data_IF_002654491286
#
_entry.id   IF_002654491286
#
_cell.length_a   1.000
_cell.length_b   1.000
_cell.length_c   1.000
_cell.angle_alpha   90.00
_cell.angle_beta   90.00
_cell.angle_gamma   90.00
#
_symmetry.space_group_name_H-M   'P 1'
#
loop_
_entity.id
_entity.type
_entity.pdbx_description
1 polymer ?
#
# COMPACT_ATOMS: atom_id res chain seq x y z
N UNK A 1 -7.60 3.87 2.47
CA UNK A 1 -7.30 4.67 3.25
C UNK A 1 -5.96 5.29 3.01
N UNK A 2 -5.83 6.44 1.62
CA UNK A 2 -4.50 6.94 1.23
C UNK A 2 -3.26 7.15 2.09
N UNK A 3 -3.62 8.13 3.45
CA UNK A 3 -2.71 8.66 4.19
C UNK A 3 -2.08 7.64 5.17
N UNK A 4 -2.55 6.00 5.38
CA UNK A 4 -1.70 5.33 6.22
C UNK A 4 -0.64 4.23 4.92
N UNK A 5 -1.25 4.02 4.09
CA UNK A 5 -0.31 4.31 3.11
C UNK A 5 0.64 4.47 3.23
N UNK A 6 0.54 5.69 2.33
CA UNK A 6 1.74 6.78 2.43
C UNK A 6 2.70 6.88 3.59
N UNK A 7 2.25 6.79 4.83
CA UNK A 7 2.79 6.63 5.93
C UNK A 7 3.62 5.17 5.73
N UNK A 8 3.07 4.31 5.90
CA UNK A 8 3.66 2.89 5.55
C UNK A 8 4.97 2.95 4.82
N UNK A 9 4.52 3.28 3.71
CA UNK A 9 5.45 3.46 2.25
C UNK A 9 6.42 4.55 2.88
N UNK A 10 6.69 5.58 3.38
CA UNK A 10 7.81 6.18 3.93
C UNK A 10 8.67 5.96 4.95
N UNK A 11 7.86 5.00 5.66
CA UNK A 11 8.62 4.15 6.88
C UNK A 11 9.47 2.67 6.51
N UNK A 12 9.38 2.29 5.19
CA UNK A 12 10.17 1.03 4.74
C UNK A 12 11.41 1.44 4.41
N UNK A 13 12.38 0.81 5.09
CA UNK A 13 13.62 1.53 4.34
C UNK A 13 13.91 0.23 3.07
N UNK A 14 13.81 1.37 2.09
CA UNK A 14 14.00 1.70 0.35
C UNK A 14 15.36 0.30 -0.04
N UNK A 15 16.34 0.45 0.71
CA UNK A 15 17.58 -0.45 0.66
C UNK A 15 17.38 -2.04 0.80
N UNK A 16 16.28 -2.33 1.57
CA UNK A 16 15.96 -3.27 2.53
C UNK A 16 15.30 -3.95 1.31
N UNK A 17 14.04 -2.90 1.13
CA UNK A 17 13.02 -3.61 0.44
C UNK A 17 13.67 -3.78 -1.10
N UNK A 18 14.13 -3.00 -1.90
CA UNK A 18 14.74 -3.37 -3.05
C UNK A 18 15.65 -4.95 -3.02
N UNK A 19 16.61 -5.04 -1.94
CA UNK A 19 17.25 -6.35 -1.64
C UNK A 19 16.37 -7.82 -1.61
N UNK A 20 15.05 -7.47 -1.18
CA UNK A 20 14.10 -8.58 -0.99
C UNK A 20 12.91 -8.09 -2.10
N UNK A 21 13.07 -7.45 -2.75
CA UNK A 21 11.90 -7.19 -3.84
C UNK A 21 11.22 -8.47 -4.44
N UNK A 22 11.93 -9.50 -4.68
CA UNK A 22 11.60 -11.39 -5.57
C UNK A 22 10.64 -11.28 -4.69
N UNK A 23 11.23 -11.84 -3.34
CA UNK A 23 10.34 -12.70 -2.09
C UNK A 23 8.99 -11.82 -1.90
N UNK A 24 8.79 -10.43 -1.57
CA UNK A 24 8.20 -9.65 -0.93
C UNK A 24 6.97 -9.48 -2.51
N UNK A 25 7.15 -9.32 -3.63
CA UNK A 25 6.89 -9.21 -5.28
C UNK A 25 5.66 -10.43 -5.03
N UNK A 26 6.13 -12.05 -4.71
CA UNK A 26 6.09 -13.42 -5.13
C UNK A 26 4.82 -13.22 -3.81
N UNK A 27 5.14 -12.79 -2.75
CA UNK A 27 4.10 -13.25 -1.33
C UNK A 27 2.69 -12.29 -1.79
N UNK A 28 3.61 -11.07 -2.00
CA UNK A 28 2.12 -10.39 -2.27
C UNK A 28 1.07 -10.56 -3.65
N UNK A 29 1.94 -10.98 -4.33
CA UNK A 29 1.07 -11.68 -5.38
C UNK A 29 0.62 -13.25 -5.32
N UNK A 30 1.25 -13.96 -5.24
CA UNK A 30 0.93 -15.51 -5.25
C UNK A 30 0.09 -15.30 -3.99
N UNK A 31 0.67 -14.95 -2.95
CA UNK A 31 -0.02 -14.91 -1.46
C UNK A 31 -1.67 -14.81 -1.90
N UNK A 32 -1.89 -13.47 -2.33
CA UNK A 32 -3.56 -12.65 -2.16
C UNK A 32 -4.05 -13.94 -3.67
N UNK A 33 -3.64 -14.55 -4.53
CA UNK A 33 -4.30 -15.43 -5.53
C UNK A 33 -4.33 -16.16 -4.89
N UNK A 34 -3.66 -16.72 -4.42
CA UNK A 34 -4.40 -17.97 -3.53
C UNK A 34 -4.85 -18.20 -2.36
N UNK A 35 -5.11 -16.83 -1.36
CA UNK A 35 -5.86 -16.48 -0.61
C UNK A 35 -7.28 -16.46 -1.50
N UNK A 36 -7.51 -15.33 -2.13
CA UNK A 36 -8.47 -15.01 -2.84
C UNK A 36 -9.33 -16.53 -3.44
N UNK A 37 -8.36 -17.53 -3.97
CA UNK A 37 -8.80 -18.96 -5.10
C UNK A 37 -9.26 -19.48 -3.40
N UNK A 38 -8.65 -19.82 -2.39
CA UNK A 38 -9.16 -20.70 -0.85
C UNK A 38 -10.42 -20.38 -0.57
N UNK A 39 -10.11 -18.48 -0.14
CA UNK A 39 -11.04 -18.37 0.56
C UNK A 39 -12.85 -18.34 -0.23
N UNK A 40 -12.39 -17.36 -1.99
CA UNK A 40 -13.53 -17.85 -2.62
C UNK A 40 -14.45 -19.59 -3.08
N UNK A 41 -13.27 -20.19 -2.94
CA UNK A 41 -13.81 -21.69 -3.27
C UNK A 41 -14.85 -22.48 -1.70
N UNK A 42 -14.04 -21.79 -0.42
CA UNK A 42 -14.69 -22.13 0.54
C UNK A 42 -16.15 -21.42 0.59
N UNK A 43 -16.26 -19.85 0.24
CA UNK A 43 -17.32 -19.28 -0.01
C UNK A 43 -18.87 -19.52 -1.10
N UNK A 44 -18.11 -20.28 -2.18
CA UNK A 44 -18.34 -21.33 -3.16
C UNK A 44 -19.07 -22.13 -2.87
N UNK A 45 -18.24 -23.37 -1.91
CA UNK A 45 -18.98 -24.53 -2.36
C UNK A 45 -19.35 -24.60 0.13
N UNK A 46 -19.28 -23.71 0.43
CA UNK A 46 -19.53 -24.00 1.84
C UNK A 46 -20.63 -23.02 2.04
N UNK A 47 -20.85 -21.76 1.62
CA UNK A 47 -21.89 -21.04 1.73
C UNK A 47 -22.65 -20.59 0.64
N UNK A 48 -22.47 -21.46 -0.60
CA UNK A 48 -23.36 -21.28 -1.84
C UNK A 48 -23.47 -20.28 -2.43
N UNK A 49 -22.35 -19.29 -2.50
CA UNK A 49 -22.26 -17.90 -3.25
C UNK A 49 -21.91 -18.67 -4.12
N UNK A 50 -22.56 -17.29 -5.57
CA UNK A 50 -21.91 -17.42 -6.61
C UNK A 50 -20.43 -16.88 -6.77
N UNK A 51 -19.63 -17.46 -7.91
CA UNK A 51 -18.57 -17.58 -8.08
C UNK A 51 -17.92 -15.70 -7.54
N UNK A 52 -18.81 -14.94 -8.45
CA UNK A 52 -18.78 -13.65 -8.38
C UNK A 52 -18.34 -12.87 -6.99
N UNK A 53 -19.61 -12.97 -6.25
CA UNK A 53 -19.44 -12.71 -4.90
C UNK A 53 -18.11 -14.03 -4.18
N UNK A 54 -17.98 -14.51 -3.95
CA UNK A 54 -16.85 -15.35 -3.74
C UNK A 54 -15.80 -15.13 -4.32
N UNK A 55 -15.25 -14.61 -5.01
CA UNK A 55 -14.30 -14.04 -5.57
C UNK A 55 -14.09 -12.77 -4.89
N UNK A 56 -14.61 -12.17 -4.95
CA UNK A 56 -14.94 -10.19 -4.35
C UNK A 56 -14.89 -10.10 -3.21
N UNK A 57 -15.25 -11.60 -2.11
CA UNK A 57 -15.10 -11.71 -0.48
C UNK A 57 -13.52 -12.22 -0.66
N UNK A 58 -13.40 -13.11 -1.34
CA UNK A 58 -11.89 -13.49 -1.09
C UNK A 58 -10.75 -12.54 -1.33
N UNK A 59 -11.59 -11.39 -2.12
CA UNK A 59 -10.24 -10.52 -2.52
C UNK A 59 -10.53 -9.49 -1.59
N UNK A 60 -11.41 -8.92 -0.67
CA UNK A 60 -11.27 -8.56 0.80
C UNK A 60 -10.60 -9.03 1.67
N UNK A 61 -10.69 -10.34 1.99
CA UNK A 61 -10.01 -11.30 2.89
C UNK A 61 -8.61 -11.32 2.77
N UNK A 62 -8.61 -11.14 1.67
CA UNK A 62 -6.82 -11.23 1.05
C UNK A 62 -5.45 -10.49 1.39
N UNK A 63 -6.33 -9.15 1.51
CA UNK A 63 -5.34 -8.15 2.37
C UNK A 63 -5.22 -8.50 4.12
N UNK A 64 -3.93 -8.54 3.93
CA UNK A 64 -3.45 -9.27 5.04
C UNK A 64 -2.78 -7.21 6.37
N UNK A 65 -2.94 -7.56 7.71
CA UNK A 65 -2.00 -6.72 8.70
C UNK A 65 -0.91 -6.94 9.60
N UNK A 66 0.10 -6.65 8.98
CA UNK A 66 1.45 -7.90 9.46
C UNK A 66 1.77 -7.28 10.95
N UNK A 67 1.34 -6.26 11.63
CA UNK A 67 1.50 -5.32 12.53
C UNK A 67 1.79 -5.82 13.93
N UNK A 68 0.94 -7.06 14.47
CA UNK A 68 1.11 -7.99 15.33
C UNK A 68 2.21 -8.66 15.51
N UNK A 69 2.50 -9.59 14.11
CA UNK A 69 3.11 -10.48 13.87
C UNK A 69 4.89 -9.74 13.72
N UNK A 70 4.82 -7.99 13.38
CA UNK A 70 6.14 -7.51 13.22
C UNK A 70 6.66 -7.28 14.87
N UNK A 71 5.38 -6.83 15.63
CA UNK A 71 5.80 -6.33 17.00
C UNK A 71 6.61 -7.40 17.27
N UNK A 72 5.70 -8.99 17.72
CA UNK A 72 6.30 -10.18 18.27
C UNK A 72 8.00 -10.21 17.71
N UNK A 73 8.04 -10.02 16.31
CA UNK A 73 9.33 -10.36 16.03
C UNK A 73 10.64 -9.07 16.28
N UNK A 74 10.34 -8.01 16.99
CA UNK A 74 10.95 -7.20 17.29
C UNK A 74 10.74 -7.30 18.64
N UNK A 75 10.58 -8.18 19.63
CA UNK A 75 10.37 -8.30 20.59
C UNK A 75 11.42 -9.93 21.21
N UNK A 76 11.60 -10.66 19.64
CA UNK A 76 11.98 -11.85 19.94
C UNK A 76 13.54 -11.31 19.22
N UNK A 77 13.94 -10.64 18.83
CA UNK A 77 15.23 -9.59 17.88
C UNK A 77 15.37 -10.83 16.72
N UNK A 78 14.24 -10.63 15.99
CA UNK A 78 13.82 -11.59 14.91
C UNK A 78 15.31 -10.70 13.61
N UNK A 79 15.91 -11.37 12.59
CA UNK A 79 16.62 -10.83 11.62
C UNK A 79 16.13 -9.42 11.02
N UNK A 80 16.68 -8.66 10.66
CA UNK A 80 15.68 -7.29 10.16
C UNK A 80 15.41 -7.78 8.79
N UNK A 81 15.81 -8.26 8.19
CA UNK A 81 15.09 -8.74 6.73
C UNK A 81 14.27 -9.34 6.88
N UNK A 82 13.83 -10.05 7.77
CA UNK A 82 12.35 -10.85 7.85
C UNK A 82 11.14 -10.01 8.33
N UNK A 83 11.20 -8.91 9.39
CA UNK A 83 10.82 -7.77 9.45
C UNK A 83 10.37 -7.11 8.01
N UNK A 84 11.49 -6.33 7.13
CA UNK A 84 11.41 -5.80 6.01
C UNK A 84 10.75 -6.37 4.61
N UNK A 85 10.52 -8.05 4.85
CA UNK A 85 10.03 -8.83 3.89
C UNK A 85 8.02 -8.61 4.44
N UNK A 86 7.81 -8.74 5.51
CA UNK A 86 6.32 -8.81 5.90
C UNK A 86 6.04 -7.58 5.76
N UNK A 87 6.66 -6.35 6.25
CA UNK A 87 6.29 -4.85 5.85
C UNK A 87 5.78 -4.22 4.51
N UNK A 88 6.48 -4.96 3.70
CA UNK A 88 7.08 -5.10 2.08
C UNK A 88 5.58 -5.96 1.36
N UNK A 89 5.75 -7.07 2.20
CA UNK A 89 4.49 -8.30 1.64
C UNK A 89 2.96 -7.11 1.86
N UNK A 90 2.89 -6.71 3.30
CA UNK A 90 1.61 -5.82 3.23
C UNK A 90 1.51 -4.76 2.82
N UNK A 91 2.30 -4.18 2.53
CA UNK A 91 2.32 -3.04 1.43
C UNK A 91 1.95 -2.96 0.30
N UNK A 92 2.31 -4.02 -0.23
CA UNK A 92 2.44 -4.49 -2.08
C UNK A 92 0.68 -5.43 -1.50
N UNK A 93 0.44 -6.10 -0.92
CA UNK A 93 -0.70 -6.94 -0.54
C UNK A 93 -1.65 -5.97 -0.53
N UNK A 94 -1.79 -5.58 0.46
CA UNK A 94 -2.98 -4.05 0.24
C UNK A 94 -3.24 -3.23 -1.18
N UNK A 95 -2.19 -3.02 -1.75
CA UNK A 95 -2.52 -2.45 -3.34
C UNK A 95 -3.13 -4.02 -3.97
N UNK A 96 -2.31 -5.32 -4.13
CA UNK A 96 -2.94 -6.26 -5.01
C UNK A 96 -4.10 -6.57 -4.73
N UNK A 97 -4.67 -6.78 -3.40
CA UNK A 97 -6.13 -7.12 -3.16
C UNK A 97 -6.80 -5.89 -3.23
N UNK A 98 -6.90 -4.82 -3.20
CA UNK A 98 -7.61 -3.58 -4.15
C UNK A 98 -7.92 -3.88 -5.41
N UNK A 99 -6.32 -3.99 -6.22
CA UNK A 99 -6.56 -4.34 -7.54
C UNK A 99 -7.69 -5.54 -8.22
N UNK A 100 -7.08 -6.82 -7.49
CA UNK A 100 -8.09 -7.48 -7.65
C UNK A 100 -9.42 -7.38 -7.72
N UNK A 101 -9.91 -6.72 -6.67
CA UNK A 101 -11.02 -6.27 -5.91
C UNK A 101 -11.50 -5.54 -7.59
N UNK A 102 -11.13 -4.48 -7.74
CA UNK A 102 -11.97 -3.45 -8.49
C UNK A 102 -11.68 -4.17 -9.91
N UNK A 103 -10.83 -5.11 -10.29
CA UNK A 103 -10.90 -5.92 -11.52
C UNK A 103 -12.19 -6.44 -11.53
N UNK A 104 -12.75 -7.77 -10.97
CA UNK A 104 -13.48 -8.82 -10.77
C UNK A 104 -15.19 -7.82 -10.12
N UNK A 105 -14.69 -6.62 -9.74
CA UNK A 105 -16.28 -6.01 -10.20
C UNK A 105 -15.96 -5.37 -10.98
N UNK A 106 -15.26 -4.49 -11.89
CA UNK A 106 -15.09 -4.35 -13.14
C UNK A 106 -15.61 -4.92 -14.28
N UNK A 107 -15.26 -6.24 -14.25
CA UNK A 107 -15.67 -7.47 -15.03
C UNK A 107 -16.71 -7.78 -14.88
N UNK A 108 -17.39 -7.90 -13.38
CA UNK A 108 -18.74 -8.12 -13.35
C UNK A 108 -19.80 -6.95 -13.79
N UNK A 109 -19.55 -5.80 -13.63
CA UNK A 109 -20.37 -4.62 -13.90
C UNK A 109 -20.41 -4.79 -15.56
N UNK A 110 -19.47 -4.62 -16.20
CA UNK A 110 -19.61 -5.29 -17.53
C UNK A 110 -20.59 -6.42 -18.36
N UNK A 111 -20.84 -7.23 -17.11
CA UNK A 111 -22.35 -8.72 -17.29
C UNK A 111 -21.71 -9.20 -18.48
N UNK A 112 -20.05 -9.62 -19.03
CA UNK A 112 -19.33 -10.71 -19.37
C UNK A 112 -18.74 -10.71 -18.59
N UNK A 113 -18.32 -11.76 -17.82
CA UNK A 113 -17.20 -12.25 -16.51
C UNK A 113 -16.66 -13.36 -17.49
N UNK A 114 -15.27 -13.03 -17.47
CA UNK A 114 -14.30 -14.00 -18.02
C UNK A 114 -13.01 -13.62 -17.70
N UNK A 115 -12.27 -15.06 -16.91
CA UNK A 115 -10.94 -15.15 -16.75
C UNK A 115 -9.90 -14.07 -17.13
N UNK A 116 -10.09 -14.06 -19.06
CA UNK A 116 -9.07 -12.90 -19.52
C UNK A 116 -9.08 -11.43 -19.13
N UNK A 117 -10.38 -10.86 -18.77
CA UNK A 117 -11.02 -9.77 -19.17
C UNK A 117 -10.43 -9.35 -17.50
N UNK A 118 -10.70 -9.90 -16.74
CA UNK A 118 -10.52 -10.07 -14.91
C UNK A 118 -8.93 -9.85 -15.16
N UNK A 119 -8.03 -10.78 -15.59
CA UNK A 119 -6.74 -10.51 -16.26
C UNK A 119 -6.16 -9.13 -16.66
N UNK A 120 -6.69 -9.01 -17.64
CA UNK A 120 -6.81 -7.39 -18.29
C UNK A 120 -6.96 -6.30 -17.39
N UNK A 121 -8.24 -6.43 -16.69
CA UNK A 121 -8.64 -5.23 -15.92
C UNK A 121 -7.46 -5.19 -14.94
N UNK A 122 -6.98 -6.52 -14.00
CA UNK A 122 -5.99 -6.49 -13.26
C UNK A 122 -4.76 -5.96 -13.63
N UNK A 123 -4.26 -5.92 -14.91
CA UNK A 123 -2.90 -5.23 -15.20
C UNK A 123 -3.35 -3.70 -15.87
N UNK A 124 -4.54 -3.36 -16.36
CA UNK A 124 -4.72 -2.46 -16.68
C UNK A 124 -4.98 -1.52 -15.00
N UNK A 125 -5.42 -1.92 -14.22
CA UNK A 125 -5.25 -0.84 -12.64
C UNK A 125 -4.73 -0.62 -12.33
N UNK A 126 -3.56 -1.46 -12.40
CA UNK A 126 -2.26 -1.33 -11.63
C UNK A 126 -0.83 -0.92 -12.44
N UNK A 127 -1.59 -1.02 -13.59
CA UNK A 127 -0.17 -0.41 -14.54
C UNK A 127 -0.74 0.96 -14.62
N UNK A 128 -1.96 1.42 -14.64
CA UNK A 128 -2.47 2.56 -14.65
C UNK A 128 -1.64 3.66 -13.30
N UNK A 129 -2.01 2.74 -12.29
CA UNK A 129 -2.20 3.17 -10.88
C UNK A 129 -0.90 3.51 -10.52
N UNK A 130 -0.12 2.61 -10.82
CA UNK A 130 1.39 2.70 -10.69
C UNK A 130 2.30 3.90 -11.22
N UNK A 131 1.64 3.91 -12.99
CA UNK A 131 2.04 5.40 -14.06
C UNK A 131 1.32 6.31 -13.66
N UNK A 132 -0.05 6.80 -12.83
CA UNK A 132 -0.23 7.81 -12.44
C UNK A 132 0.83 8.25 -10.74
N UNK A 133 0.96 7.26 -10.00
CA UNK A 133 1.55 7.19 -8.69
C UNK A 133 3.29 7.78 -9.13
N UNK A 134 3.88 7.43 -9.88
CA UNK A 134 4.80 7.80 -9.99
C UNK A 134 5.09 9.06 -11.07
N UNK A 135 3.89 9.30 -12.21
CA UNK A 135 4.18 10.72 -12.33
C UNK A 135 3.89 11.78 -11.33
N UNK A 136 3.15 11.37 -10.58
CA UNK A 136 2.44 12.16 -9.17
C UNK A 136 3.89 12.65 -8.21
N UNK A 137 4.83 11.41 -7.93
CA UNK A 137 5.79 11.02 -7.38
C UNK A 137 6.77 12.58 -7.84
N UNK A 138 6.71 12.13 -8.91
CA UNK A 138 8.11 13.03 -9.74
C UNK A 138 7.71 14.36 -9.36
N UNK A 139 6.36 14.73 -9.78
CA UNK A 139 5.69 15.91 -9.33
C UNK A 139 6.06 16.33 -7.93
N UNK A 140 6.04 15.62 -7.03
CA UNK A 140 5.94 15.78 -5.32
C UNK A 140 7.81 16.01 -5.34
N UNK A 141 8.50 15.30 -5.74
CA UNK A 141 9.44 15.45 -5.69
C UNK A 141 10.09 16.80 -6.16
N UNK A 142 9.65 17.23 -7.33
CA UNK A 142 10.19 18.63 -7.76
C UNK A 142 9.74 19.58 -6.57
N UNK A 143 8.19 19.33 -6.32
CA UNK A 143 7.57 20.23 -5.65
C UNK A 143 8.51 20.68 -4.07
N UNK A 144 8.74 19.54 -3.42
CA UNK A 144 9.99 19.35 -2.58
C UNK A 144 11.24 20.01 -2.45
N UNK A 145 11.50 19.78 -3.51
CA UNK A 145 13.09 21.04 -4.06
C UNK A 145 12.64 22.22 -3.69
N UNK A 146 11.59 22.34 -4.05
CA UNK A 146 11.35 23.95 -4.21
C UNK A 146 10.98 24.91 -2.92
N UNK A 147 10.65 23.89 -1.94
CA UNK A 147 9.62 24.49 -0.14
C UNK A 147 11.08 23.88 0.45
N UNK A 148 10.85 25.13 0.98
CA UNK A 148 12.03 25.06 2.78
C UNK A 148 11.74 24.85 3.76
N UNK A 149 10.32 24.93 3.90
CA UNK A 149 9.51 25.08 5.32
C UNK A 149 8.75 23.81 5.79
N UNK A 150 8.74 23.16 6.77
CA UNK A 150 8.58 22.02 7.27
C UNK A 150 6.78 21.85 7.17
N UNK A 151 6.04 23.63 7.58
CA UNK A 151 4.54 23.02 7.02
C UNK A 151 4.15 23.04 5.66
N UNK A 152 5.51 23.49 4.77
CA UNK A 152 5.14 23.16 3.13
C UNK A 152 5.07 21.59 2.91
N UNK A 153 6.57 21.36 3.31
CA UNK A 153 6.93 19.53 2.95
C UNK A 153 5.35 18.84 3.66
N UNK A 154 4.82 19.32 4.73
CA UNK A 154 3.72 18.34 4.95
C UNK A 154 2.57 18.34 4.13
N UNK A 155 1.89 19.66 3.63
CA UNK A 155 1.40 19.93 2.48
C UNK A 155 1.29 18.82 1.06
N UNK A 156 2.58 19.55 0.73
CA UNK A 156 2.98 18.52 -0.55
C UNK A 156 2.44 17.19 -0.35
N UNK A 157 3.03 16.92 0.64
CA UNK A 157 3.27 15.30 1.04
C UNK A 157 1.55 14.77 1.79
N UNK A 158 0.78 15.68 1.94
CA UNK A 158 -0.64 15.05 2.07
C UNK A 158 -1.14 15.37 0.65
N UNK A 159 -1.02 16.56 -0.33
CA UNK A 159 -1.84 16.41 -1.38
C UNK A 159 -1.06 15.22 -2.03
N UNK A 160 0.05 14.90 -2.33
CA UNK A 160 0.60 13.37 -3.09
C UNK A 160 -0.50 12.37 -2.55
N UNK A 161 -0.50 12.38 -1.35
CA UNK A 161 -1.01 10.88 -0.89
C UNK A 161 -2.44 10.73 -1.49
N UNK A 162 -3.50 12.07 -0.76
CA UNK A 162 -4.66 11.88 -1.09
C UNK A 162 -4.99 12.14 -3.05
N UNK A 163 -4.40 13.46 -3.62
CA UNK A 163 -4.12 13.64 -5.43
C UNK A 163 -4.11 12.44 -5.74
N UNK A 164 -3.23 11.43 -5.08
CA UNK A 164 -2.53 10.36 -6.05
C UNK A 164 -3.36 9.49 -6.27
N UNK A 165 -3.83 9.41 -4.89
CA UNK A 165 -5.28 8.10 -4.61
C UNK A 165 -6.33 8.61 -5.67
N UNK A 166 -6.90 10.17 -5.87
CA UNK A 166 -8.05 10.25 -6.41
C UNK A 166 -7.85 10.34 -7.98
N UNK A 167 -6.53 10.82 -8.12
CA UNK A 167 -6.57 10.72 -9.27
C UNK A 167 -6.69 9.26 -10.23
N UNK A 168 -5.86 8.60 -9.46
CA UNK A 168 -5.99 7.25 -10.13
C UNK A 168 -7.54 6.60 -10.02
N UNK A 169 -8.55 6.76 -9.07
CA UNK A 169 -9.72 6.28 -8.39
C UNK A 169 -11.13 7.12 -9.80
N UNK A 170 -10.49 8.63 -10.03
CA UNK A 170 -11.16 9.04 -11.49
C UNK A 170 -11.00 8.02 -12.84
N UNK A 171 -9.59 7.53 -12.81
CA UNK A 171 -9.32 6.85 -14.22
C UNK A 171 -9.52 4.75 -13.47
N UNK A 172 -10.24 4.63 -12.92
CA UNK A 172 -10.71 3.58 -12.66
C UNK A 172 -9.48 2.51 -12.62
N UNK A 173 -8.45 2.79 -12.02
CA UNK A 173 -7.58 2.44 -11.47
C UNK A 173 -7.16 2.18 -9.76
N UNK A 174 -5.89 1.34 -9.44
CA UNK A 174 -6.07 1.51 -8.09
C UNK A 174 -5.13 2.42 -7.50
N UNK A 175 -6.23 3.32 -6.63
CA UNK A 175 -5.49 4.62 -5.66
C UNK A 175 -4.51 3.94 -4.52
N UNK A 176 -4.54 3.11 -4.25
CA UNK A 176 -3.27 2.44 -3.42
C UNK A 176 -1.70 2.08 -4.36
N UNK A 177 -2.19 1.37 -4.96
CA UNK A 177 -0.99 1.13 -5.90
C UNK A 177 -0.41 2.56 -6.58
N UNK A 178 -1.52 3.34 -6.31
CA UNK A 178 -0.40 4.76 -7.18
C UNK A 178 -0.15 5.34 -6.03
N UNK A 179 -0.55 5.56 -4.83
CA UNK A 179 -0.21 6.46 -3.34
C UNK A 179 1.32 5.34 -3.34
N UNK A 180 1.35 4.45 -3.08
CA UNK A 180 2.61 3.39 -2.72
C UNK A 180 3.46 3.70 -3.94
N UNK A 181 3.65 3.65 -5.28
CA UNK A 181 4.32 4.51 -5.77
C UNK A 181 4.65 5.80 -6.11
N UNK A 182 3.77 6.50 -5.48
CA UNK A 182 4.01 7.93 -5.57
C UNK A 182 4.68 8.18 -3.98
N UNK A 183 4.75 7.26 -3.16
CA UNK A 183 5.76 7.39 -1.73
C UNK A 183 6.88 6.92 -1.79
N UNK A 184 6.79 5.76 -2.91
CA UNK A 184 8.31 5.00 -3.28
C UNK A 184 9.02 6.08 -4.07
N UNK A 185 8.45 6.67 -5.03
CA UNK A 185 9.41 7.87 -5.44
C UNK A 185 9.65 9.09 -4.82
N UNK A 186 8.99 9.03 -3.94
CA UNK A 186 9.50 10.86 -3.14
C UNK A 186 10.67 10.03 -1.67
N UNK A 187 10.32 8.87 -1.12
CA UNK A 187 11.09 8.18 -0.38
C UNK A 187 12.26 8.15 -0.79
N UNK A 188 12.50 7.69 -1.88
CA UNK A 188 13.95 7.26 -3.22
C UNK A 188 14.40 8.61 -3.32
N UNK A 189 13.53 9.38 -3.96
CA UNK A 189 14.59 11.16 -4.06
C UNK A 189 14.08 12.32 -3.78
N UNK A 190 13.17 12.08 -2.88
CA UNK A 190 12.80 13.34 -2.12
C UNK A 190 13.67 13.78 -1.19
N UNK A 191 14.47 12.24 -0.51
CA UNK A 191 15.32 12.35 0.83
C UNK A 191 16.64 12.75 0.35
N UNK A 192 17.23 13.35 -0.73
CA UNK A 192 18.68 13.77 -0.78
C UNK A 192 18.59 15.29 -0.22
N UNK A 193 17.73 15.73 -0.05
CA UNK A 193 18.06 16.93 0.96
C UNK A 193 18.48 16.85 2.28
N UNK A 194 17.90 15.39 2.71
CA UNK A 194 17.95 14.75 4.07
C UNK A 194 16.70 15.45 5.32
N UNK A 195 16.24 16.23 4.32
CA UNK A 195 14.41 16.73 4.72
C UNK A 195 13.16 16.08 5.26
N UNK A 196 13.19 15.25 4.63
CA UNK A 196 11.98 13.85 4.59
C UNK A 196 12.21 13.22 6.12
N UNK A 197 13.57 13.37 6.44
CA UNK A 197 13.64 12.53 7.84
C UNK A 197 13.36 13.80 9.05
N UNK A 198 12.95 15.00 8.84
CA UNK A 198 12.45 15.87 9.67
C UNK A 198 12.01 15.49 10.95
N UNK A 199 12.47 15.60 12.17
CA UNK A 199 11.20 15.17 13.41
C UNK A 199 9.87 15.76 13.02
N UNK A 200 9.61 16.85 12.43
CA UNK A 200 8.09 17.37 12.62
C UNK A 200 7.60 17.26 11.22
N UNK A 201 7.65 16.32 9.82
CA UNK A 201 7.13 15.60 9.04
C UNK A 201 6.82 14.29 9.52
N UNK A 202 7.91 13.44 9.96
CA UNK A 202 7.68 12.36 11.26
C UNK A 202 6.38 12.76 11.90
N UNK A 203 6.72 13.43 12.79
CA UNK A 203 5.75 13.70 13.83
C UNK A 203 4.21 13.75 13.44
N UNK A 204 3.58 14.23 12.31
CA UNK A 204 2.80 14.86 11.26
C UNK A 204 2.00 13.39 10.83
N UNK A 205 3.45 12.34 10.27
CA UNK A 205 2.68 11.44 9.84
C UNK A 205 1.99 10.09 10.67
N UNK A 206 2.61 10.16 12.03
CA UNK A 206 2.74 9.37 13.01
C UNK A 206 1.39 10.15 13.78
N UNK A 207 1.18 11.18 13.82
CA UNK A 207 -0.42 11.17 14.43
C UNK A 207 -1.33 11.05 13.84
N UNK A 208 -1.31 11.37 12.57
CA UNK A 208 -1.98 10.78 11.58
C UNK A 208 -2.52 9.81 11.76
N UNK A 209 -1.36 8.80 11.27
CA UNK A 209 -1.76 7.56 11.54
C UNK A 209 -2.40 6.72 12.95
N UNK A 210 -2.10 7.82 13.92
CA UNK A 210 -2.47 6.99 15.30
C UNK A 210 -3.67 8.04 15.40
N UNK A 211 -4.57 8.76 15.15
CA UNK A 211 -5.48 9.17 14.69
C UNK A 211 -6.53 8.01 13.62
N UNK A 212 -5.95 8.03 12.43
CA UNK A 212 -6.80 7.17 11.71
C UNK A 212 -7.13 5.74 11.86
N UNK A 213 -6.14 5.26 12.52
CA UNK A 213 -5.88 3.54 13.49
C UNK A 213 -7.17 3.59 14.34
N UNK A 214 -6.89 5.05 15.44
CA UNK A 214 -8.01 4.63 16.48
C UNK A 214 -8.97 5.07 16.31
N UNK A 215 -9.55 5.37 15.05
CA UNK A 215 -10.97 5.97 14.76
C UNK A 215 -11.07 4.21 13.62
N UNK A 216 -10.12 3.63 13.34
CA UNK A 216 -10.47 1.97 12.76
C UNK A 216 -11.07 1.13 14.01
N UNK A 217 -10.99 1.77 14.94
CA UNK A 217 -10.57 1.05 16.40
C UNK A 217 -9.22 -0.34 16.86
N UNK A 218 -8.25 0.34 16.03
CA UNK A 218 -7.05 -0.81 15.90
C UNK A 218 -6.10 0.21 17.13
N UNK A 219 -5.25 -0.70 17.42
CA UNK A 219 -4.35 -0.35 18.88
C UNK A 219 -3.21 0.58 18.31
N UNK A 220 -2.96 1.60 18.85
CA UNK A 220 -1.67 2.55 18.33
C UNK A 220 -0.71 1.98 17.79
N UNK A 221 0.08 2.63 16.96
CA UNK A 221 1.03 2.08 16.84
C UNK A 221 2.11 2.93 17.50
N UNK A 222 3.17 2.31 18.32
CA UNK A 222 4.40 2.75 19.20
C UNK A 222 5.29 2.77 18.05
N UNK A 223 6.06 3.57 17.49
CA UNK A 223 6.87 3.74 16.63
C UNK A 223 8.40 4.16 17.55
N UNK A 224 8.71 3.02 18.05
CA UNK A 224 9.62 2.90 18.82
C UNK A 224 11.15 4.12 17.63
N UNK A 225 10.94 5.15 18.02
CA UNK A 225 12.21 6.25 17.15
C UNK A 225 13.76 5.62 17.34
N UNK A 226 14.22 5.01 16.76
CA UNK A 226 15.64 4.47 17.57
C UNK A 226 16.63 5.78 17.23
N UNK A 227 16.91 6.30 18.69
CA UNK A 227 17.74 7.29 18.40
C UNK A 227 19.10 6.46 18.11
N UNK A 228 19.65 7.08 16.89
CA UNK A 228 20.88 6.65 15.88
C UNK A 228 21.71 7.40 17.18
N UNK A 229 21.95 6.56 17.84
CA UNK A 229 23.80 6.79 18.74
C UNK A 229 25.10 6.64 17.74
#
# INVERSE_FOLDING_TARGET
MPGLVFDASLAVDLAELWRRVVPISLLATLGVFLTVTVIGALAHFGLGLDWASSVLLGSIVSTTDPIAVVNLLRQVRAPLGLEAILEGESLFNDGTGVAVFTAVLGTILSGHPSLLDGATRFVFVTGVGAAIGVGAGVVGVLLLRLVQEAELEIMVTLVLAYGSYLAADLEHASGVVSVVAASIVVARYGSRSGRLKGSQLLGFWNLLAFVLNAMQGEAPRHRVTKTVR
#
